data_IF_947295756811
#
_entry.id   IF_947295756811
#
_cell.length_a   1.000
_cell.length_b   1.000
_cell.length_c   1.000
_cell.angle_alpha   90.00
_cell.angle_beta   90.00
_cell.angle_gamma   90.00
#
_symmetry.space_group_name_H-M   'P 1'
#
loop_
_entity.id
_entity.type
_entity.pdbx_description
1 polymer ?
#
# COMPACT_ATOMS: atom_id res chain seq x y z
N UNK A 1 0.66 -29.18 -18.66
CA UNK A 1 1.31 -27.73 -19.17
C UNK A 1 1.12 -26.91 -18.07
N UNK A 2 2.15 -26.59 -17.22
CA UNK A 2 1.78 -26.18 -16.31
C UNK A 2 2.64 -23.97 -16.75
N UNK A 3 1.70 -22.89 -16.33
CA UNK A 3 1.92 -22.17 -16.74
C UNK A 3 2.23 -21.08 -15.85
N UNK A 4 3.57 -20.34 -15.59
CA UNK A 4 3.76 -19.58 -14.34
C UNK A 4 3.52 -18.17 -14.72
N UNK A 5 2.90 -17.38 -14.44
CA UNK A 5 2.79 -15.88 -14.03
C UNK A 5 3.07 -15.34 -13.19
N UNK A 6 4.37 -14.30 -13.51
CA UNK A 6 4.19 -13.23 -12.51
C UNK A 6 4.11 -11.65 -13.17
N UNK A 7 3.79 -11.30 -11.65
CA UNK A 7 3.11 -9.63 -12.52
C UNK A 7 4.50 -8.59 -11.76
N UNK A 8 4.95 -7.91 -13.08
CA UNK A 8 5.92 -6.81 -12.86
C UNK A 8 5.41 -5.89 -12.08
N UNK A 9 5.76 -5.69 -10.38
CA UNK A 9 5.79 -4.36 -9.86
C UNK A 9 4.12 -4.54 -9.47
N UNK A 10 3.54 -5.71 -8.70
CA UNK A 10 2.39 -5.56 -8.34
C UNK A 10 1.79 -4.94 -7.51
N UNK A 11 2.81 -4.14 -6.11
CA UNK A 11 1.65 -3.39 -5.68
C UNK A 11 2.25 -1.83 -5.77
N UNK A 12 3.06 -1.38 -7.22
CA UNK A 12 2.78 -0.08 -8.01
C UNK A 12 1.35 -0.24 -8.91
N UNK A 13 1.51 -1.41 -9.60
CA UNK A 13 0.77 -1.15 -10.70
C UNK A 13 -1.17 -1.59 -10.19
N UNK A 14 -1.30 -1.93 -8.98
CA UNK A 14 -2.53 -2.51 -8.36
C UNK A 14 -3.68 -1.32 -8.34
N UNK A 15 -4.99 -1.67 -8.61
CA UNK A 15 -5.68 -0.43 -8.43
C UNK A 15 -5.97 -0.51 -6.95
N UNK A 16 -5.55 0.07 -5.70
CA UNK A 16 -6.38 0.51 -4.50
C UNK A 16 -7.32 0.41 -4.31
N UNK A 17 -8.39 1.17 -5.46
CA UNK A 17 -10.13 1.71 -5.21
C UNK A 17 -10.82 0.35 -5.49
N UNK A 18 -9.83 -0.56 -6.60
CA UNK A 18 -10.35 -1.51 -6.73
C UNK A 18 -10.12 -2.96 -5.57
N UNK A 19 -8.86 -2.70 -4.87
CA UNK A 19 -8.69 -4.24 -3.87
C UNK A 19 -9.80 -3.40 -2.94
N UNK A 20 -10.04 -2.77 -2.56
CA UNK A 20 -11.39 -2.03 -1.42
C UNK A 20 -12.47 -2.10 -1.60
N UNK A 21 -13.00 -1.94 -2.82
CA UNK A 21 -14.33 -2.66 -2.92
C UNK A 21 -14.48 -4.21 -2.87
N UNK A 22 -13.38 -4.82 -3.38
CA UNK A 22 -13.67 -6.25 -3.22
C UNK A 22 -13.25 -6.59 -1.67
N UNK A 23 -12.75 -5.79 -0.82
CA UNK A 23 -12.45 -6.07 1.03
C UNK A 23 -13.88 -5.92 1.68
N UNK A 24 -14.40 -4.85 1.13
CA UNK A 24 -15.84 -4.78 1.40
C UNK A 24 -16.68 -5.95 0.89
N UNK A 25 -16.75 -6.19 -0.10
CA UNK A 25 -17.51 -7.47 -0.87
C UNK A 25 -16.78 -8.87 -0.15
N UNK A 26 -15.85 -8.89 0.68
CA UNK A 26 -15.60 -9.97 1.33
C UNK A 26 -15.76 -9.74 3.01
N UNK A 27 -16.65 -8.94 3.01
CA UNK A 27 -17.28 -8.70 4.70
C UNK A 27 -15.88 -8.22 5.70
N UNK A 28 -14.84 -7.58 5.20
CA UNK A 28 -13.87 -7.03 5.94
C UNK A 28 -14.40 -5.81 6.89
N UNK A 29 -14.20 -5.13 8.11
CA UNK A 29 -14.97 -4.63 8.88
C UNK A 29 -14.17 -2.83 8.04
N UNK A 30 -14.87 -2.01 8.85
CA UNK A 30 -14.79 -0.79 8.48
C UNK A 30 -13.20 -0.58 8.72
N UNK A 31 -13.18 -1.01 10.38
CA UNK A 31 -11.70 -0.72 11.35
C UNK A 31 -10.48 -1.31 10.10
N UNK A 32 -11.02 -2.12 9.46
CA UNK A 32 -9.91 -3.04 8.78
C UNK A 32 -9.68 -2.00 7.68
N UNK A 33 -10.58 -1.96 6.87
CA UNK A 33 -10.46 -0.57 5.67
C UNK A 33 -9.75 0.32 6.01
N UNK A 34 -10.36 1.19 7.11
CA UNK A 34 -9.74 2.38 7.35
C UNK A 34 -8.11 1.99 7.89
N UNK A 35 -7.73 1.35 8.38
CA UNK A 35 -6.10 1.12 8.54
C UNK A 35 -5.65 0.56 7.29
N UNK A 36 -5.86 -0.18 6.38
CA UNK A 36 -5.44 0.04 5.13
C UNK A 36 -5.38 1.10 4.41
N UNK A 37 -6.14 2.02 4.68
CA UNK A 37 -6.49 3.10 3.88
C UNK A 37 -5.08 4.34 4.27
N UNK A 38 -5.12 4.29 5.74
CA UNK A 38 -3.82 5.05 6.67
C UNK A 38 -2.68 4.62 5.82
N UNK A 39 -1.85 2.83 5.95
CA UNK A 39 -0.95 2.37 5.34
C UNK A 39 -0.78 2.70 3.73
N UNK A 40 -1.89 2.66 3.07
CA UNK A 40 -1.44 3.09 1.67
C UNK A 40 -1.07 4.62 1.31
N UNK A 41 -1.92 5.65 1.81
CA UNK A 41 -2.27 6.73 1.12
C UNK A 41 -1.17 7.92 2.22
N UNK A 42 -1.36 7.34 3.61
CA UNK A 42 -0.28 7.91 4.19
C UNK A 42 1.23 7.33 4.55
N UNK A 43 1.57 6.71 3.52
CA UNK A 43 3.22 6.58 3.71
C UNK A 43 4.05 7.47 4.04
N UNK A 44 4.45 7.65 5.31
CA UNK A 44 5.69 8.64 5.31
C UNK A 44 6.93 7.73 5.75
N UNK A 45 7.77 8.51 5.19
CA UNK A 45 9.19 8.23 4.31
C UNK A 45 10.56 9.23 5.58
N UNK A 46 11.59 9.05 5.99
CA UNK A 46 12.22 9.91 6.28
C UNK A 46 13.66 9.18 5.95
N UNK A 47 14.98 10.09 5.59
CA UNK A 47 16.08 9.37 4.91
C UNK A 47 17.01 9.70 5.97
N UNK A 48 17.91 8.48 5.93
CA UNK A 48 18.66 8.79 6.75
C UNK A 48 19.93 9.37 6.19
N UNK A 49 20.55 10.52 6.83
CA UNK A 49 21.67 11.47 7.05
C UNK A 49 23.08 11.11 7.97
N UNK A 50 23.98 10.49 7.83
CA UNK A 50 24.62 10.01 8.58
C UNK A 50 24.31 9.24 9.71
N UNK A 51 23.63 8.30 9.53
CA UNK A 51 22.42 7.47 9.88
C UNK A 51 21.77 7.49 11.03
N UNK A 52 21.16 9.30 11.22
CA UNK A 52 20.26 9.77 11.50
C UNK A 52 19.29 10.37 10.79
N UNK A 53 18.12 9.43 10.88
CA UNK A 53 16.61 10.12 10.24
C UNK A 53 16.30 11.59 9.95
N UNK A 54 15.75 11.83 8.81
CA UNK A 54 15.29 13.06 8.64
C UNK A 54 13.86 13.18 9.16
N UNK A 55 13.44 14.12 9.38
CA UNK A 55 11.84 14.90 9.50
C UNK A 55 10.85 14.21 8.71
N UNK A 56 9.73 12.87 8.69
CA UNK A 56 9.75 12.46 8.19
C UNK A 56 8.51 13.17 7.35
N UNK A 57 8.52 12.70 5.99
CA UNK A 57 7.39 13.41 4.90
C UNK A 57 6.87 12.43 4.44
N UNK A 58 5.64 12.87 3.55
CA UNK A 58 4.81 12.05 2.94
C UNK A 58 5.16 12.05 1.55
N UNK A 59 5.54 11.01 1.07
CA UNK A 59 5.83 10.18 -0.12
C UNK A 59 4.68 10.73 -1.08
N UNK A 60 4.90 11.47 -1.80
CA UNK A 60 3.36 11.76 -3.19
C UNK A 60 4.23 10.92 -3.97
N UNK A 61 3.35 10.21 -4.60
CA UNK A 61 3.50 9.44 -5.93
C UNK A 61 3.27 10.87 -7.44
#
# INVERSE_FOLDING_TARGET
MLFKVDFERAFDTVNWGILERMMVKMGFSEGWLKWMRAWIFESLMSILVNGSPTEDYKVGR
#
